data_IF_251824675528
#
_entry.id   IF_251824675528
#
_cell.length_a   1.000
_cell.length_b   1.000
_cell.length_c   1.000
_cell.angle_alpha   90.00
_cell.angle_beta   90.00
_cell.angle_gamma   90.00
#
_symmetry.space_group_name_H-M   'P 1'
#
loop_
_entity.id
_entity.type
_entity.pdbx_description
1 polymer ?
#
# COMPACT_ATOMS: atom_id res chain seq x y z
N UNK A 1 7.90 -0.53 22.43
CA UNK A 1 7.01 -1.58 21.87
C UNK A 1 6.02 -1.08 21.08
N UNK A 2 6.32 -1.34 19.37
CA UNK A 2 4.58 -0.87 18.79
C UNK A 2 3.38 -1.75 18.91
N UNK A 3 2.14 -0.86 19.62
CA UNK A 3 1.04 -2.01 19.69
C UNK A 3 1.01 -3.03 18.28
N UNK A 4 0.45 -3.49 19.22
CA UNK A 4 0.08 -5.13 17.55
C UNK A 4 -1.72 -4.37 17.14
N UNK A 5 -1.66 -3.34 17.27
CA UNK A 5 -2.83 -2.86 16.65
C UNK A 5 -2.10 -2.17 15.04
N UNK A 6 -1.10 -1.32 15.39
CA UNK A 6 -0.71 -0.82 14.42
C UNK A 6 -0.38 -1.90 13.16
N UNK A 7 0.14 -2.63 13.25
CA UNK A 7 0.73 -3.45 12.69
C UNK A 7 -0.63 -4.40 11.94
N UNK A 8 -1.86 -4.48 12.64
CA UNK A 8 -2.76 -5.24 12.10
C UNK A 8 -3.67 -4.24 11.19
N UNK A 9 -3.78 -2.60 11.78
CA UNK A 9 -3.80 -1.85 10.81
C UNK A 9 -3.73 -1.44 9.13
N UNK A 10 -2.35 -1.98 9.10
CA UNK A 10 -1.47 -1.82 7.86
C UNK A 10 -1.92 -3.14 7.30
N UNK A 11 -2.14 -4.56 7.85
CA UNK A 11 -2.48 -5.48 6.55
C UNK A 11 -4.15 -5.35 6.14
N UNK A 12 -4.75 -4.35 7.17
CA UNK A 12 -6.02 -3.85 6.53
C UNK A 12 -6.17 -2.95 5.41
N UNK A 13 -4.99 -2.06 4.60
CA UNK A 13 -5.29 -1.11 3.50
C UNK A 13 -4.98 -1.91 2.15
N UNK A 14 -6.08 -1.47 1.36
CA UNK A 14 -6.05 -1.74 -0.05
C UNK A 14 -4.59 -1.17 -0.16
N UNK A 15 -4.03 -2.23 -1.51
CA UNK A 15 -2.52 -1.45 -1.89
C UNK A 15 -3.36 -1.94 -3.55
N UNK A 16 -3.46 -0.64 -4.49
CA UNK A 16 -3.64 -0.89 -6.41
C UNK A 16 -2.31 -0.73 -6.52
N UNK A 17 -1.70 -1.34 -7.58
CA UNK A 17 -0.80 -1.17 -8.27
C UNK A 17 -1.18 0.38 -9.57
N UNK A 18 -0.29 0.70 -9.85
CA UNK A 18 0.32 1.65 -10.77
C UNK A 18 1.17 1.61 -11.92
N UNK A 19 1.18 1.39 -13.26
CA UNK A 19 1.95 1.10 -14.32
C UNK A 19 2.87 2.53 -13.90
N UNK A 20 3.73 1.97 -15.51
CA UNK A 20 4.47 3.10 -14.79
C UNK A 20 4.43 4.56 -15.65
N UNK A 21 4.49 5.31 -14.92
CA UNK A 21 4.22 6.89 -15.21
C UNK A 21 4.87 7.77 -14.73
N UNK A 22 5.24 9.24 -14.75
CA UNK A 22 6.31 9.78 -13.80
C UNK A 22 5.19 10.44 -12.48
N UNK A 23 5.73 11.11 -11.22
CA UNK A 23 5.27 11.43 -10.35
C UNK A 23 3.95 12.15 -10.06
N UNK A 24 3.44 13.08 -10.56
CA UNK A 24 2.52 13.70 -10.94
C UNK A 24 1.28 13.15 -11.24
N UNK A 25 1.61 12.43 -12.41
CA UNK A 25 0.11 11.27 -13.15
C UNK A 25 0.33 10.06 -11.72
N UNK A 26 1.13 9.47 -10.97
CA UNK A 26 0.54 9.08 -9.95
C UNK A 26 0.20 9.63 -8.93
N UNK A 27 0.70 10.16 -8.49
CA UNK A 27 -0.23 11.22 -7.80
C UNK A 27 -2.17 11.15 -8.05
N UNK A 28 -1.88 11.91 -9.44
CA UNK A 28 -3.18 12.33 -10.47
C UNK A 28 -3.92 10.29 -10.16
N UNK A 29 -3.55 9.67 -10.08
CA UNK A 29 -3.94 8.37 -10.95
C UNK A 29 -4.41 7.86 -9.38
N UNK A 30 -3.83 8.22 -8.26
CA UNK A 30 -4.39 7.22 -7.13
C UNK A 30 -5.30 8.22 -6.58
N UNK A 31 -5.01 9.41 -6.87
CA UNK A 31 -6.31 10.39 -6.04
C UNK A 31 -7.29 10.20 -6.77
N UNK A 32 -7.86 9.64 -8.12
CA UNK A 32 -9.03 9.35 -8.90
C UNK A 32 -9.34 7.58 -8.53
N UNK A 33 -8.43 7.36 -7.69
CA UNK A 33 -8.92 5.85 -6.60
C UNK A 33 -9.28 6.52 -5.15
N UNK A 34 -9.67 7.33 -4.81
CA UNK A 34 -9.66 7.95 -3.50
C UNK A 34 -8.48 7.04 -2.48
N UNK A 35 -7.28 7.09 -2.93
CA UNK A 35 -6.40 7.33 -2.29
C UNK A 35 -4.87 7.91 -2.64
N UNK A 36 -4.12 7.69 -2.13
CA UNK A 36 -2.69 8.48 -1.54
C UNK A 36 -1.52 7.65 -2.65
N UNK A 37 -0.36 8.08 -3.30
CA UNK A 37 0.42 7.03 -3.51
C UNK A 37 1.16 6.65 -2.18
N UNK A 38 1.48 5.52 -1.81
CA UNK A 38 1.86 4.55 -0.93
C UNK A 38 2.84 5.52 0.06
N UNK A 39 1.91 5.49 1.13
CA UNK A 39 3.01 6.20 2.41
C UNK A 39 3.34 5.25 3.29
N UNK A 40 5.23 5.49 3.64
CA UNK A 40 5.41 4.46 4.52
C UNK A 40 6.52 5.62 5.73
N UNK A 41 5.68 4.97 6.80
CA UNK A 41 5.71 5.44 8.15
C UNK A 41 6.01 4.63 9.17
N UNK A 42 6.37 3.84 8.78
CA UNK A 42 7.42 2.42 9.61
C UNK A 42 8.32 1.29 8.74
N UNK A 43 8.89 0.69 9.71
CA UNK A 43 9.43 -0.39 9.19
C UNK A 43 8.30 -1.48 8.44
N UNK A 44 7.93 -2.32 9.32
CA UNK A 44 6.67 -3.24 9.13
C UNK A 44 6.07 -2.14 7.33
N UNK A 45 5.75 -1.35 7.13
CA UNK A 45 4.82 -0.61 5.80
C UNK A 45 6.40 -0.64 4.76
N UNK A 46 7.11 -0.77 5.61
CA UNK A 46 8.21 -0.32 4.52
C UNK A 46 8.77 -2.05 4.02
N UNK A 47 8.65 -3.05 4.84
CA UNK A 47 8.38 -4.43 4.39
C UNK A 47 7.42 -4.94 3.68
N UNK A 48 6.16 -4.92 4.07
CA UNK A 48 5.19 -5.12 3.04
C UNK A 48 4.97 -4.62 2.28
N UNK A 49 5.85 -3.45 1.64
CA UNK A 49 5.96 -3.01 -0.03
C UNK A 49 7.12 -3.50 -0.31
N UNK A 50 7.82 -3.71 0.02
CA UNK A 50 9.34 -4.90 -0.45
C UNK A 50 8.11 -5.95 -0.76
N UNK A 51 7.47 -6.66 0.16
CA UNK A 51 7.01 -8.06 -0.11
C UNK A 51 6.13 -8.03 -1.32
N UNK A 52 5.00 -6.79 -1.62
CA UNK A 52 4.46 -6.36 -2.79
C UNK A 52 4.99 -6.12 -3.86
N UNK A 53 6.55 -6.39 -4.11
CA UNK A 53 7.75 -6.27 -4.79
C UNK A 53 7.76 -7.78 -5.42
N UNK A 54 8.11 -8.78 -4.29
CA UNK A 54 8.49 -10.05 -4.77
C UNK A 54 7.75 -10.32 -5.88
N UNK A 55 8.75 -11.13 -6.65
CA UNK A 55 7.91 -11.63 -8.08
C UNK A 55 7.95 -10.40 -9.29
N UNK A 56 8.34 -8.79 -8.79
CA UNK A 56 8.09 -8.28 -9.73
C UNK A 56 9.99 -7.38 -9.73
N UNK A 57 10.63 -8.53 -11.14
CA UNK A 57 11.55 -8.25 -11.33
C UNK A 57 11.85 -6.79 -11.91
N UNK A 58 12.91 -6.38 -11.38
CA UNK A 58 13.85 -4.46 -11.79
C UNK A 58 12.20 -3.55 -11.76
N UNK A 59 11.50 -3.73 -11.02
CA UNK A 59 10.77 -2.57 -10.41
C UNK A 59 11.10 -1.87 -9.45
N UNK A 60 11.19 -0.69 -9.50
CA UNK A 60 11.36 0.67 -8.52
C UNK A 60 10.31 1.51 -8.64
N UNK A 61 9.43 1.02 -7.42
CA UNK A 61 8.24 2.23 -7.42
C UNK A 61 8.25 3.59 -7.02
N UNK A 62 7.69 4.86 -7.35
CA UNK A 62 7.40 5.88 -6.66
C UNK A 62 6.77 4.98 -5.39
N UNK A 63 7.20 6.17 -4.29
CA UNK A 63 6.80 6.17 -2.78
C UNK A 63 6.23 7.80 -2.36
N UNK A 64 5.17 8.24 -2.04
CA UNK A 64 4.81 9.26 -1.99
C UNK A 64 5.60 10.33 -0.67
N UNK A 65 6.62 10.09 -1.14
CA UNK A 65 7.47 11.07 -0.46
C UNK A 65 8.19 12.04 -1.51
N UNK A 66 8.09 13.51 -1.30
CA UNK A 66 8.87 14.64 -2.35
C UNK A 66 9.39 15.33 -1.47
N UNK A 67 10.12 16.38 -2.22
CA UNK A 67 11.27 17.26 -1.28
C UNK A 67 10.38 18.88 -1.96
N UNK A 68 10.14 19.95 -1.09
CA UNK A 68 9.44 20.92 -1.15
C UNK A 68 11.19 21.74 -2.11
N UNK A 69 10.05 22.83 -1.85
CA UNK A 69 11.16 23.85 -2.58
C UNK A 69 12.05 25.06 -1.75
N UNK A 70 11.58 24.86 -0.09
CA UNK A 70 12.86 24.75 0.63
C UNK A 70 13.86 23.86 0.89
N UNK A 71 13.62 22.78 -0.05
CA UNK A 71 14.43 21.48 0.32
C UNK A 71 14.20 20.34 1.57
N UNK A 72 13.13 20.64 2.14
CA UNK A 72 12.66 19.68 3.03
C UNK A 72 11.96 18.87 2.25
N UNK A 73 12.10 17.03 3.08
CA UNK A 73 11.45 16.00 2.08
C UNK A 73 10.20 15.87 3.50
N UNK A 74 9.02 15.71 2.50
CA UNK A 74 7.78 15.54 3.26
C UNK A 74 7.35 14.28 3.11
N UNK A 75 5.98 13.90 3.26
CA UNK A 75 4.77 13.26 2.95
C UNK A 75 4.04 13.72 1.30
N UNK A 76 3.02 12.92 0.59
CA UNK A 76 2.29 13.89 0.00
C UNK A 76 0.92 14.66 0.75
N UNK A 77 1.02 14.34 2.20
CA UNK A 77 -0.35 15.21 2.87
C UNK A 77 0.64 16.41 3.29
N UNK A 78 1.68 17.21 3.11
CA UNK A 78 2.76 17.98 3.67
C UNK A 78 2.88 18.04 5.52
N UNK A 79 2.96 16.55 5.63
CA UNK A 79 3.38 15.83 6.79
C UNK A 79 4.56 15.43 7.13
N UNK A 80 5.12 15.99 8.37
CA UNK A 80 6.97 15.90 8.18
C UNK A 80 6.80 14.14 8.19
N UNK A 81 8.29 13.82 7.62
CA UNK A 81 9.01 12.25 7.65
C UNK A 81 8.49 11.83 8.88
N UNK A 82 8.47 10.83 9.43
CA UNK A 82 8.26 10.03 10.89
C UNK A 82 9.42 8.89 10.52
N UNK A 83 9.55 8.27 9.49
CA UNK A 83 10.06 7.53 9.46
C UNK A 83 10.87 7.55 7.61
N UNK A 84 12.27 7.20 8.20
CA UNK A 84 13.01 7.45 6.63
C UNK A 84 13.80 6.02 6.66
N UNK A 85 14.07 5.50 5.07
CA UNK A 85 14.73 4.22 5.24
C UNK A 85 15.62 4.71 3.76
N UNK A 86 16.43 5.87 4.01
CA UNK A 86 17.55 6.52 2.97
C UNK A 86 18.74 5.71 2.63
N UNK A 87 18.89 5.25 1.37
CA UNK A 87 19.87 4.42 1.39
C UNK A 87 21.42 5.52 1.41
N UNK A 88 22.77 4.77 1.75
CA UNK A 88 23.99 5.27 2.37
C UNK A 88 23.92 6.49 1.00
N UNK A 89 24.14 7.73 1.08
CA UNK A 89 24.90 8.80 0.32
C UNK A 89 22.72 9.33 -0.44
N UNK A 90 22.01 9.26 0.29
CA UNK A 90 20.29 9.59 0.10
C UNK A 90 20.31 10.28 1.13
N UNK A 91 19.01 11.23 0.79
CA UNK A 91 18.73 12.02 0.16
C UNK A 91 19.60 12.71 -1.09
N UNK A 92 19.72 12.26 -2.25
CA UNK A 92 20.78 13.68 -3.32
C UNK A 92 20.68 14.76 -2.57
N UNK A 93 21.98 15.42 -2.58
CA UNK A 93 21.92 16.93 -2.68
C UNK A 93 21.48 17.64 -3.81
N UNK A 94 21.76 16.86 -5.37
CA UNK A 94 20.53 17.61 -6.10
C UNK A 94 19.30 17.90 -5.84
N UNK A 95 18.77 19.04 -6.36
CA UNK A 95 17.94 19.83 -6.21
C UNK A 95 16.93 19.62 -7.32
N UNK A 96 17.42 18.80 -8.48
CA UNK A 96 16.68 18.30 -9.19
C UNK A 96 15.86 16.93 -9.03
N UNK A 97 16.32 16.29 -7.93
CA UNK A 97 15.69 15.16 -7.77
C UNK A 97 14.93 14.89 -6.40
N UNK A 98 13.60 15.48 -6.73
CA UNK A 98 12.12 15.72 -5.68
C UNK A 98 11.61 14.73 -5.66
N UNK A 99 11.77 13.73 -5.87
CA UNK A 99 10.59 12.25 -5.61
C UNK A 99 11.63 11.42 -5.18
N UNK A 100 11.08 10.41 -4.36
CA UNK A 100 11.26 9.42 -4.12
C UNK A 100 11.12 8.07 -4.15
N UNK A 101 11.90 6.92 -4.64
CA UNK A 101 11.15 5.35 -4.92
C UNK A 101 12.08 4.64 -3.55
N UNK A 102 11.24 3.21 -3.75
CA UNK A 102 11.63 2.26 -3.21
C UNK A 102 12.72 1.48 -4.15
N UNK A 103 13.94 0.92 -3.90
CA UNK A 103 15.01 0.08 -4.25
C UNK A 103 14.46 -1.32 -3.67
N UNK A 104 13.92 -1.99 -4.92
CA UNK A 104 13.59 -3.31 -5.06
C UNK A 104 13.86 -4.83 -4.00
N UNK A 105 15.39 -4.65 -3.91
CA UNK A 105 16.67 -5.54 -3.11
C UNK A 105 16.59 -5.02 -1.77
N UNK A 106 16.88 -3.94 -1.75
CA UNK A 106 17.49 -3.49 -0.09
C UNK A 106 16.25 -2.39 0.26
N UNK A 107 15.21 -2.63 -0.71
CA UNK A 107 13.72 -1.56 0.02
C UNK A 107 14.63 -0.21 1.14
N UNK A 108 15.59 0.20 0.43
CA UNK A 108 16.03 1.65 0.58
C UNK A 108 15.40 2.57 -0.11
N UNK A 109 15.70 4.00 0.31
CA UNK A 109 14.84 4.57 -0.80
C UNK A 109 16.20 5.52 -1.08
N UNK A 110 15.27 6.27 -2.42
CA UNK A 110 16.79 7.44 -3.48
C UNK A 110 15.98 7.99 -3.97
N UNK A 111 16.67 9.40 -3.49
CA UNK A 111 15.22 10.34 -4.52
C UNK A 111 15.99 10.06 -6.34
N UNK A 112 14.91 11.08 -6.98
CA UNK A 112 15.05 10.97 -8.35
C UNK A 112 14.04 12.20 -9.06
N UNK A 113 14.88 12.19 -10.35
CA UNK A 113 13.96 13.06 -11.29
C UNK A 113 12.35 12.53 -11.28
N UNK A 114 11.08 13.25 -10.80
CA UNK A 114 9.71 13.04 -10.73
C UNK A 114 9.63 13.16 -12.13
N UNK A 115 9.88 13.55 -13.00
CA UNK A 115 9.78 13.53 -14.53
C UNK A 115 9.86 12.25 -14.81
N UNK A 116 10.75 11.19 -14.05
CA UNK A 116 11.54 9.93 -14.41
C UNK A 116 9.69 8.62 -14.57
N UNK A 117 9.09 7.84 -15.24
CA UNK A 117 8.60 6.91 -15.46
C UNK A 117 9.07 5.43 -14.47
N UNK A 118 7.80 5.48 -13.83
CA UNK A 118 8.07 4.29 -12.49
C UNK A 118 6.71 4.03 -12.27
N UNK A 119 6.74 2.42 -12.06
CA UNK A 119 5.64 2.15 -11.09
C UNK A 119 4.92 2.70 -10.24
N UNK A 120 4.11 2.78 -8.93
CA UNK A 120 3.79 2.54 -7.78
C UNK A 120 2.76 1.97 -7.09
N UNK A 121 2.32 1.94 -5.90
CA UNK A 121 1.17 1.53 -5.23
C UNK A 121 0.47 2.92 -4.62
N UNK A 122 -0.70 2.84 -5.18
CA UNK A 122 -1.81 3.63 -3.95
C UNK A 122 -2.12 2.79 -3.02
N UNK A 123 -2.07 3.48 -1.83
CA UNK A 123 -2.61 3.65 -0.59
C UNK A 123 -4.04 4.01 -0.30
N UNK A 124 -5.09 3.43 -0.30
CA UNK A 124 -6.07 3.92 0.29
C UNK A 124 -6.08 3.79 2.09
N UNK A 125 -6.31 5.26 3.06
CA UNK A 125 -6.18 5.05 4.18
C UNK A 125 -7.17 4.37 5.05
N UNK A 126 -8.29 4.29 4.33
CA UNK A 126 -9.57 3.47 5.05
C UNK A 126 -10.03 1.86 4.05
N UNK A 127 -10.02 0.99 5.03
CA UNK A 127 -11.02 0.40 5.10
C UNK A 127 -12.56 0.71 5.41
N UNK A 128 -13.46 0.68 4.35
CA UNK A 128 -14.80 1.05 4.39
C UNK A 128 -15.25 0.50 6.27
N UNK A 129 -15.39 1.25 7.27
CA UNK A 129 -15.82 0.85 8.30
C UNK A 129 -16.43 -0.19 8.08
N UNK A 130 -16.44 -1.41 9.30
CA UNK A 130 -17.37 -2.66 9.48
C UNK A 130 -18.71 -2.23 9.02
N UNK A 131 -18.90 -0.97 9.11
CA UNK A 131 -20.65 -0.88 9.47
C UNK A 131 -21.03 -1.07 7.47
N UNK A 132 -20.13 -0.39 6.80
CA UNK A 132 -20.08 -0.07 5.50
C UNK A 132 -19.53 -1.11 4.75
N UNK A 133 -18.96 -1.83 5.72
CA UNK A 133 -18.80 -3.46 4.84
C UNK A 133 -19.51 -4.48 4.58
N UNK A 134 -20.64 -4.35 5.81
CA UNK A 134 -22.22 -5.15 5.84
C UNK A 134 -22.60 -4.85 4.99
N UNK A 135 -22.50 -3.21 4.11
CA UNK A 135 -23.34 -2.92 2.77
C UNK A 135 -23.01 -3.47 1.70
N UNK A 136 -21.38 -3.68 1.67
CA UNK A 136 -21.24 -3.56 0.37
C UNK A 136 -21.25 -5.09 0.22
N UNK A 137 -20.79 -6.26 1.22
CA UNK A 137 -21.17 -7.82 1.05
C UNK A 137 -23.09 -8.11 0.61
N UNK A 138 -23.58 -6.72 0.69
CA UNK A 138 -24.90 -7.18 0.37
C UNK A 138 -25.30 -6.74 -1.62
N UNK A 139 -24.33 -5.53 -1.78
CA UNK A 139 -24.60 -5.65 -2.91
C UNK A 139 -23.58 -6.31 -3.74
N UNK A 140 -22.94 -6.97 -3.52
CA UNK A 140 -22.17 -8.13 -4.31
C UNK A 140 -22.10 -9.69 -4.11
N UNK A 141 -23.34 -9.52 -3.84
CA UNK A 141 -23.69 -11.24 -4.50
C UNK A 141 -24.22 -11.39 -5.86
N UNK A 142 -23.59 -10.57 -6.78
CA UNK A 142 -24.33 -10.64 -8.19
C UNK A 142 -22.84 -10.08 -9.33
N UNK A 143 -22.11 -9.80 -8.81
CA UNK A 143 -20.81 -9.52 -9.63
C UNK A 143 -19.61 -10.81 -9.21
N UNK A 144 -19.47 -11.30 -8.31
CA UNK A 144 -18.39 -12.51 -7.98
C UNK A 144 -19.01 -13.59 -8.32
N UNK A 145 -19.00 -14.65 -8.68
CA UNK A 145 -19.07 -15.76 -9.13
C UNK A 145 -18.08 -16.50 -8.37
N UNK A 146 -18.35 -16.56 -6.74
CA UNK A 146 -17.80 -17.76 -6.55
C UNK A 146 -18.83 -18.24 -6.07
N UNK A 147 -18.78 -19.59 -6.69
CA UNK A 147 -20.08 -20.24 -6.08
C UNK A 147 -19.49 -21.27 -5.33
N UNK A 148 -19.71 -20.97 -4.07
CA UNK A 148 -19.66 -21.88 -3.16
C UNK A 148 -19.96 -21.72 -1.75
N UNK A 149 -21.28 -21.61 -1.72
CA UNK A 149 -21.93 -21.79 -0.14
C UNK A 149 -23.00 -22.83 -0.21
N UNK A 150 -22.69 -24.56 -0.27
CA UNK A 150 -23.52 -24.91 0.29
C UNK A 150 -24.01 -24.84 1.50
N UNK A 151 -25.01 -24.00 2.12
CA UNK A 151 -25.48 -24.35 2.93
C UNK A 151 -26.71 -25.39 4.11
N UNK A 152 -25.50 -26.53 4.56
CA UNK A 152 -26.12 -26.98 5.16
C UNK A 152 -25.96 -26.53 6.48
N UNK A 153 -27.37 -26.12 6.76
CA UNK A 153 -27.51 -25.56 8.31
C UNK A 153 -27.41 -26.21 9.62
N UNK A 154 -26.89 -25.25 10.69
CA UNK A 154 -26.90 -26.31 11.76
C UNK A 154 -26.77 -25.16 13.20
N UNK A 155 -27.89 -24.60 13.77
CA UNK A 155 -27.67 -23.88 14.61
C UNK A 155 -26.81 -24.85 15.81
N UNK A 156 -25.88 -24.19 16.78
CA UNK A 156 -25.70 -24.57 18.16
C UNK A 156 -24.69 -23.72 18.70
N UNK A 157 -25.15 -22.89 20.10
CA UNK A 157 -24.68 -21.87 20.80
C UNK A 157 -23.11 -22.12 20.82
N UNK A 158 -22.36 -21.08 21.50
CA UNK A 158 -21.20 -20.98 22.47
C UNK A 158 -19.99 -21.50 21.36
N UNK A 159 -18.93 -20.62 20.86
CA UNK A 159 -17.38 -19.99 22.15
C UNK A 159 -16.97 -19.16 21.35
N UNK A 160 -15.94 -17.89 21.96
CA UNK A 160 -15.07 -16.87 21.19
C UNK A 160 -14.03 -17.76 20.96
N UNK A 161 -13.26 -17.27 20.17
CA UNK A 161 -11.88 -17.81 19.94
C UNK A 161 -11.67 -18.81 18.75
N UNK A 162 -12.09 -18.61 17.94
CA UNK A 162 -11.02 -19.51 16.55
C UNK A 162 -10.87 -18.15 14.83
N UNK A 163 -9.44 -17.86 15.07
CA UNK A 163 -9.56 -17.05 13.86
C UNK A 163 -9.20 -17.93 13.01
N UNK A 164 -9.92 -17.07 11.92
CA UNK A 164 -10.17 -18.04 10.46
C UNK A 164 -8.87 -17.40 9.37
N UNK A 165 -8.02 -18.46 9.63
CA UNK A 165 -6.42 -17.68 8.77
C UNK A 165 -7.50 -18.20 7.18
N UNK A 166 -7.85 -17.26 6.19
CA UNK A 166 -8.17 -17.95 4.88
C UNK A 166 -7.50 -17.37 4.35
N UNK A 167 -6.76 -18.30 3.61
CA UNK A 167 -5.56 -18.52 2.78
C UNK A 167 -5.71 -18.75 1.23
N UNK A 168 -5.73 -18.09 0.71
CA UNK A 168 -6.75 -17.66 -0.42
C UNK A 168 -5.39 -19.14 -1.55
N UNK A 169 -6.01 -19.52 -2.32
CA UNK A 169 -4.90 -20.74 -3.46
C UNK A 169 -6.10 -20.44 -4.20
N UNK A 170 -5.34 -19.94 -5.55
CA UNK A 170 -5.83 -20.08 -6.90
C UNK A 170 -6.02 -21.19 -7.43
N UNK A 171 -6.86 -21.75 -8.02
CA UNK A 171 -6.55 -22.67 -9.09
C UNK A 171 -5.61 -22.82 -10.21
N UNK A 172 -4.55 -23.39 -10.30
CA UNK A 172 -3.75 -23.56 -11.65
C UNK A 172 -4.66 -24.16 -12.55
N UNK A 173 -4.62 -24.46 -14.06
CA UNK A 173 -5.72 -25.03 -14.58
C UNK A 173 -5.15 -26.92 -14.82
#
# INVERSE_FOLDING_TARGET
MVDVEEESRFRTRAHCRVTSQNYTNTVTTCAQLNSTVVKITNIFENSYIGALLSGLNDQFPFIGVERKSNGTWVYQDASPLIYTNWAPGEPSLNSSLNCAYLGNSTLQWYATDCSTERPSFCSANEMPKESEQKLIAWHFREILRCDAIVIVGFWMDFLPHMVLIQSCFTPTE
#
